data_IF_237731249186
#
_entry.id   IF_237731249186
#
_cell.length_a   1.000
_cell.length_b   1.000
_cell.length_c   1.000
_cell.angle_alpha   90.00
_cell.angle_beta   90.00
_cell.angle_gamma   90.00
#
_symmetry.space_group_name_H-M   'P 1'
#
loop_
_entity.id
_entity.type
_entity.pdbx_description
1 polymer ?
#
# COMPACT_ATOMS: atom_id res chain seq x y z
N UNK A 1 -24.44 5.26 -12.16
CA UNK A 1 -23.24 4.63 -11.92
C UNK A 1 -22.27 4.85 -13.76
N UNK A 2 -21.51 5.36 -14.71
CA UNK A 2 -20.96 5.41 -15.36
C UNK A 2 -19.82 4.35 -15.11
N UNK A 3 -19.66 3.73 -16.33
CA UNK A 3 -18.43 2.74 -16.18
C UNK A 3 -17.36 3.81 -16.38
N UNK A 4 -16.11 4.44 -15.80
CA UNK A 4 -14.97 4.79 -16.15
C UNK A 4 -14.55 4.11 -17.35
N UNK A 5 -14.58 4.43 -18.53
CA UNK A 5 -13.56 4.02 -19.50
C UNK A 5 -12.38 5.26 -19.48
N UNK A 6 -11.41 5.55 -19.29
CA UNK A 6 -9.81 6.29 -19.48
C UNK A 6 -9.50 5.05 -20.21
N UNK A 7 -8.63 6.12 -20.77
CA UNK A 7 -7.88 5.68 -21.72
C UNK A 7 -7.00 4.79 -20.80
N UNK A 8 -6.26 4.14 -21.40
CA UNK A 8 -5.10 3.34 -20.90
C UNK A 8 -3.61 4.18 -21.15
N UNK A 9 -3.99 4.95 -21.85
CA UNK A 9 -3.15 6.49 -21.42
C UNK A 9 -3.28 7.20 -20.45
N UNK A 10 -4.25 7.53 -19.50
CA UNK A 10 -4.07 8.20 -18.93
C UNK A 10 -4.31 7.07 -17.65
N UNK A 11 -4.34 6.53 -17.53
CA UNK A 11 -3.82 5.60 -16.52
C UNK A 11 -3.02 5.59 -16.24
N UNK A 12 -2.10 5.21 -17.50
CA UNK A 12 -0.55 4.86 -17.34
C UNK A 12 -0.13 6.47 -16.69
N UNK A 13 -0.48 7.18 -17.29
CA UNK A 13 -0.20 8.74 -16.48
C UNK A 13 -0.33 9.31 -15.28
N UNK A 14 -1.59 8.70 -14.47
CA UNK A 14 -1.88 8.68 -13.44
C UNK A 14 -0.83 7.92 -12.60
N UNK A 15 -0.34 6.78 -12.65
CA UNK A 15 0.44 5.76 -12.52
C UNK A 15 2.08 6.41 -12.19
N UNK A 16 1.90 6.38 -13.37
CA UNK A 16 3.87 7.24 -12.90
C UNK A 16 3.64 8.33 -12.06
N UNK A 17 2.50 9.33 -11.99
CA UNK A 17 2.29 10.65 -11.63
C UNK A 17 2.23 10.22 -9.73
N UNK A 18 2.01 8.81 -9.23
CA UNK A 18 1.67 8.28 -8.78
C UNK A 18 3.31 7.79 -7.67
N UNK A 19 3.35 7.47 -8.21
CA UNK A 19 5.07 6.15 -8.22
C UNK A 19 5.89 7.68 -7.82
N UNK A 20 6.00 9.05 -8.28
CA UNK A 20 7.14 10.18 -8.38
C UNK A 20 6.36 10.48 -7.03
N UNK A 21 5.39 10.79 -6.47
CA UNK A 21 4.98 11.45 -5.32
C UNK A 21 5.29 10.10 -4.36
N UNK A 22 5.24 8.69 -4.39
CA UNK A 22 5.78 7.75 -3.08
C UNK A 22 7.23 7.96 -2.85
N UNK A 23 7.45 8.07 -1.94
CA UNK A 23 8.98 8.12 -0.99
C UNK A 23 9.76 6.87 -1.63
N UNK A 24 9.13 5.36 -1.82
CA UNK A 24 9.65 4.00 -2.24
C UNK A 24 9.68 4.49 -3.85
N UNK A 25 9.33 5.41 -4.39
CA UNK A 25 9.58 5.27 -6.19
C UNK A 25 9.01 3.88 -6.84
N UNK A 26 7.73 3.71 -6.44
CA UNK A 26 7.12 2.15 -7.41
C UNK A 26 5.60 1.84 -6.85
N UNK A 27 4.79 1.56 -7.60
CA UNK A 27 4.03 1.30 -7.18
C UNK A 27 3.82 -0.04 -5.97
N UNK A 28 3.13 -0.40 -4.81
CA UNK A 28 3.21 -1.42 -4.36
C UNK A 28 2.29 -2.81 -4.67
N UNK A 29 3.27 -3.74 -3.95
CA UNK A 29 2.92 -5.20 -4.69
C UNK A 29 1.76 -5.83 -3.79
N UNK A 30 1.09 -7.10 -4.12
CA UNK A 30 0.45 -7.29 -3.02
C UNK A 30 0.98 -8.00 -1.93
N UNK A 31 2.25 -8.46 -1.82
CA UNK A 31 3.53 -8.57 -1.12
C UNK A 31 3.16 -7.70 -0.40
N UNK A 32 3.88 -6.17 -0.75
CA UNK A 32 4.26 -4.85 0.50
C UNK A 32 3.18 -5.00 1.41
N UNK A 33 1.52 -5.75 1.22
CA UNK A 33 0.41 -5.72 1.98
C UNK A 33 0.58 -6.98 2.84
N UNK A 34 0.86 -8.06 1.99
CA UNK A 34 0.69 -9.63 3.02
C UNK A 34 2.04 -9.63 3.80
N UNK A 35 2.99 -9.15 3.95
CA UNK A 35 4.23 -9.47 4.57
C UNK A 35 4.20 -8.69 6.08
N UNK A 36 3.23 -7.60 5.81
CA UNK A 36 2.77 -6.92 7.64
C UNK A 36 2.05 -7.55 8.16
N UNK A 37 1.42 -7.97 7.51
CA UNK A 37 0.17 -8.90 7.96
C UNK A 37 0.39 -9.89 8.48
N UNK A 38 0.90 -11.16 7.54
CA UNK A 38 1.50 -12.19 8.25
C UNK A 38 2.52 -11.95 9.48
N UNK A 39 3.71 -10.84 9.68
CA UNK A 39 3.75 -10.35 10.51
C UNK A 39 3.27 -10.38 11.89
N UNK A 40 2.15 -9.91 11.94
CA UNK A 40 1.36 -9.39 13.08
C UNK A 40 0.60 -10.64 13.70
N UNK A 41 0.76 -11.86 12.48
CA UNK A 41 0.03 -13.11 12.75
C UNK A 41 0.82 -14.85 13.01
N UNK A 42 2.53 -13.59 13.48
CA UNK A 42 3.49 -14.98 14.09
C UNK A 42 3.58 -15.41 15.49
N UNK A 43 3.85 -16.22 15.84
CA UNK A 43 3.54 -16.39 17.05
C UNK A 43 4.79 -15.75 17.99
N UNK A 44 5.42 -14.55 17.14
CA UNK A 44 6.60 -13.73 17.36
C UNK A 44 6.13 -12.38 17.80
N UNK A 45 4.91 -12.48 17.29
CA UNK A 45 4.13 -11.55 17.93
C UNK A 45 3.45 -11.08 19.36
N UNK A 46 4.25 -12.03 20.10
CA UNK A 46 4.13 -11.98 22.09
C UNK A 46 4.58 -10.21 21.50
N UNK A 47 5.77 -10.00 21.22
CA UNK A 47 6.33 -8.67 21.42
C UNK A 47 5.44 -7.69 20.66
N UNK A 48 4.60 -8.01 19.29
CA UNK A 48 3.68 -7.23 18.19
C UNK A 48 2.59 -6.99 19.52
N UNK A 49 1.97 -8.17 20.14
CA UNK A 49 0.64 -8.24 20.96
C UNK A 49 -0.29 -6.74 21.43
N UNK A 50 0.91 -5.85 21.79
CA UNK A 50 0.84 -4.64 22.24
C UNK A 50 0.31 -3.88 21.20
N UNK A 51 0.37 -4.29 20.32
CA UNK A 51 -0.27 -3.45 18.93
C UNK A 51 -1.25 -3.69 18.48
N UNK A 52 -2.25 -3.54 18.91
CA UNK A 52 -4.20 -3.54 19.17
C UNK A 52 -4.88 -2.28 18.54
N UNK A 53 -5.23 -2.10 17.45
CA UNK A 53 -6.97 -1.04 17.78
C UNK A 53 -6.25 -0.11 16.62
N UNK A 54 -5.11 -0.54 16.28
CA UNK A 54 -4.09 0.72 15.60
C UNK A 54 -4.49 0.41 13.93
N UNK A 55 -4.71 1.54 13.35
CA UNK A 55 -4.42 2.09 11.75
C UNK A 55 -2.97 1.76 11.25
N UNK A 56 -2.51 0.59 10.50
CA UNK A 56 -0.99 0.70 9.77
C UNK A 56 -1.41 1.18 8.52
N UNK A 57 -0.88 2.37 8.35
CA UNK A 57 -0.60 2.82 6.94
C UNK A 57 0.72 1.61 6.30
N UNK A 58 0.29 1.30 5.03
CA UNK A 58 1.39 0.47 3.65
C UNK A 58 1.23 1.13 2.54
N UNK A 59 1.73 2.51 2.51
CA UNK A 59 1.74 3.35 1.13
C UNK A 59 2.50 3.72 0.28
N UNK A 60 3.68 3.08 0.51
CA UNK A 60 5.41 3.59 -0.15
C UNK A 60 5.83 4.95 0.57
N UNK A 61 5.13 5.29 1.37
CA UNK A 61 5.88 6.72 2.07
C UNK A 61 4.93 7.91 1.13
N UNK A 62 3.66 7.60 0.69
CA UNK A 62 2.80 8.54 0.11
C UNK A 62 2.51 9.59 1.15
N UNK A 63 2.57 10.64 1.73
CA UNK A 63 1.87 11.42 2.48
C UNK A 63 1.14 12.10 1.94
N UNK A 64 -0.23 11.75 1.89
CA UNK A 64 -1.71 12.57 0.97
C UNK A 64 -2.00 13.60 1.86
#
# INVERSE_FOLDING_TARGET
>A
MQPLKKSTAEVHKMVVAMESQMTVGRLGEPKDISTPIAFLCLPAACDASYITSQIITVDGGSII
#
